data_IF_729720013740
#
_entry.id   IF_729720013740
#
_cell.length_a   1.000
_cell.length_b   1.000
_cell.length_c   1.000
_cell.angle_alpha   90.00
_cell.angle_beta   90.00
_cell.angle_gamma   90.00
#
_symmetry.space_group_name_H-M   'P 1'
#
loop_
_entity.id
_entity.type
_entity.pdbx_description
1 polymer ?
#
# COMPACT_ATOMS: atom_id res chain seq x y z
N UNK A 1 -12.73 25.02 2.64
CA UNK A 1 -13.28 23.47 2.32
C UNK A 1 -12.43 22.38 1.89
N UNK A 2 -12.42 21.28 3.10
CA UNK A 2 -12.03 19.93 3.20
C UNK A 2 -11.31 19.27 2.40
N UNK A 3 -10.78 18.48 1.76
CA UNK A 3 -9.97 18.09 0.67
C UNK A 3 -9.21 16.38 1.67
N UNK A 4 -9.64 15.19 0.67
CA UNK A 4 -9.00 14.17 1.02
C UNK A 4 -7.62 13.91 0.70
N UNK A 5 -6.56 13.70 1.55
CA UNK A 5 -5.15 14.01 1.21
C UNK A 5 -4.88 12.44 0.81
N UNK A 6 -4.79 11.63 1.66
CA UNK A 6 -4.36 10.17 1.87
C UNK A 6 -5.08 9.18 2.64
N UNK A 7 -4.69 8.14 2.51
CA UNK A 7 -4.55 6.93 3.78
C UNK A 7 -3.64 6.98 4.55
N UNK A 8 -3.57 6.78 5.55
CA UNK A 8 -2.17 6.58 6.40
C UNK A 8 -2.71 5.57 7.49
N UNK A 9 -1.42 4.10 7.25
CA UNK A 9 -1.40 3.69 8.55
C UNK A 9 -0.48 2.91 8.81
N UNK A 10 -0.11 2.20 9.87
CA UNK A 10 1.20 1.81 10.60
C UNK A 10 2.01 0.64 9.95
N UNK A 11 3.07 0.50 9.80
CA UNK A 11 4.31 -0.47 9.65
C UNK A 11 5.07 -1.23 10.65
N UNK A 12 5.56 -2.19 10.52
CA UNK A 12 6.41 -2.72 11.36
C UNK A 12 7.85 -2.71 10.47
N UNK A 13 8.35 -2.26 9.76
CA UNK A 13 9.69 -2.62 8.78
C UNK A 13 9.64 -1.77 7.12
N UNK A 14 10.18 -0.46 7.28
CA UNK A 14 10.22 0.43 6.36
C UNK A 14 10.40 -0.41 5.30
N UNK A 15 12.14 -0.93 4.78
CA UNK A 15 11.97 -1.19 3.43
C UNK A 15 11.16 -2.20 2.78
N UNK A 16 11.01 -3.10 3.43
CA UNK A 16 9.40 -4.48 3.23
C UNK A 16 8.51 -4.04 2.69
N UNK A 17 7.75 -2.79 3.32
CA UNK A 17 6.53 -2.17 3.20
C UNK A 17 7.34 -1.62 2.04
N UNK A 18 8.07 -0.55 1.86
CA UNK A 18 7.90 0.32 0.74
C UNK A 18 8.05 -0.38 -0.45
N UNK A 19 9.00 -1.39 -0.66
CA UNK A 19 9.50 -2.71 -1.72
C UNK A 19 7.87 -3.46 -1.73
N UNK A 20 7.27 -3.98 -1.40
CA UNK A 20 6.13 -4.39 -1.73
C UNK A 20 5.20 -3.46 -2.22
N UNK A 21 5.28 -1.55 -2.07
CA UNK A 21 4.30 -0.74 -2.87
C UNK A 21 5.14 -0.46 -4.23
N UNK A 22 6.38 -0.82 -4.05
CA UNK A 22 6.61 -0.45 -5.42
C UNK A 22 6.69 -1.09 -6.46
N UNK A 23 6.58 -2.59 -6.14
CA UNK A 23 5.93 -4.37 -6.59
C UNK A 23 4.30 -3.59 -7.16
N UNK A 24 3.77 -2.39 -6.61
CA UNK A 24 2.48 -3.02 -7.10
C UNK A 24 2.59 -1.22 -8.16
N UNK A 25 3.67 -0.57 -7.97
CA UNK A 25 3.96 0.48 -9.30
C UNK A 25 3.53 1.95 -8.41
N UNK A 26 3.55 1.78 -7.09
CA UNK A 26 3.97 2.90 -5.97
C UNK A 26 5.05 3.57 -6.42
N UNK A 27 5.63 4.88 -6.05
CA UNK A 27 6.98 5.40 -5.83
C UNK A 27 7.07 6.42 -4.57
N UNK A 28 7.80 6.17 -3.90
CA UNK A 28 8.02 6.72 -2.31
C UNK A 28 8.43 8.44 -3.02
N UNK A 29 7.98 9.15 -2.53
CA UNK A 29 7.40 10.62 -2.94
C UNK A 29 8.73 11.15 -1.96
N UNK A 30 8.52 11.05 -0.57
CA UNK A 30 9.47 11.41 0.49
C UNK A 30 9.63 10.84 1.89
N UNK A 31 10.44 11.16 2.96
CA UNK A 31 10.40 10.73 4.02
C UNK A 31 10.16 11.70 5.01
N UNK A 32 9.42 11.73 6.52
CA UNK A 32 10.17 12.63 6.94
C UNK A 32 9.94 12.07 8.70
N UNK A 33 10.98 11.92 9.87
CA UNK A 33 11.19 12.08 10.52
C UNK A 33 10.09 12.82 11.20
N UNK A 34 9.45 12.00 12.85
CA UNK A 34 8.35 12.48 13.31
C UNK A 34 9.41 12.64 15.20
N UNK A 35 10.15 13.24 15.09
CA UNK A 35 10.56 14.08 16.51
C UNK A 35 11.78 12.56 16.57
N UNK A 36 12.13 11.70 17.31
CA UNK A 36 12.51 10.70 17.60
C UNK A 36 11.98 9.31 17.72
N UNK A 37 10.64 9.49 17.46
CA UNK A 37 9.82 8.80 17.82
C UNK A 37 9.74 7.54 16.66
N UNK A 38 9.34 8.48 15.29
CA UNK A 38 8.77 7.29 13.90
C UNK A 38 9.65 8.46 12.91
N UNK A 39 9.09 7.38 11.88
CA UNK A 39 9.45 8.17 10.13
C UNK A 39 8.06 7.72 9.78
N UNK A 40 8.01 8.66 9.01
CA UNK A 40 6.56 8.63 8.21
C UNK A 40 7.50 8.78 6.86
N UNK A 41 6.80 7.60 5.63
CA UNK A 41 7.00 7.34 4.17
C UNK A 41 5.87 7.33 3.58
N UNK A 42 5.93 8.74 2.69
CA UNK A 42 5.33 8.98 1.46
C UNK A 42 5.30 8.77 0.45
N UNK A 43 4.11 7.91 -0.25
CA UNK A 43 4.23 7.07 -1.71
C UNK A 43 2.57 7.88 -2.37
N UNK A 44 2.81 7.47 -3.80
CA UNK A 44 1.90 8.37 -4.91
C UNK A 44 2.08 6.96 -5.98
N UNK A 45 1.07 6.80 -6.73
CA UNK A 45 1.34 6.18 -8.23
C UNK A 45 1.55 7.20 -9.10
N UNK A 46 2.10 6.71 -10.32
CA UNK A 46 2.46 8.02 -11.44
C UNK A 46 1.03 8.55 -11.95
N UNK A 47 1.18 9.86 -11.68
CA UNK A 47 -0.30 10.40 -12.13
C UNK A 47 -1.11 10.62 -11.27
N UNK A 48 -0.75 10.99 -9.69
CA UNK A 48 -1.58 11.28 -8.79
C UNK A 48 -1.07 12.41 -8.29
N UNK A 49 -0.17 13.06 -8.98
CA UNK A 49 0.63 14.55 -8.64
C UNK A 49 1.42 14.76 -7.62
N UNK A 50 1.53 15.34 -6.41
CA UNK A 50 2.67 16.14 -5.54
C UNK A 50 2.38 15.65 -4.25
N UNK A 51 0.46 15.74 -4.68
CA UNK A 51 0.17 15.13 -2.68
C UNK A 51 0.12 13.71 -2.62
N UNK A 52 0.85 13.10 -1.40
CA UNK A 52 0.67 11.98 -0.82
C UNK A 52 -0.85 11.45 -1.11
N UNK A 53 -0.85 9.71 -1.53
CA UNK A 53 -1.87 9.19 -1.16
C UNK A 53 -2.14 8.02 -0.43
N UNK A 54 -0.64 7.68 -0.17
CA UNK A 54 -0.15 6.58 0.58
C UNK A 54 0.25 7.00 1.84
N UNK A 55 0.45 7.11 3.06
CA UNK A 55 1.47 7.64 4.43
C UNK A 55 1.28 6.05 4.84
N UNK A 56 2.86 5.98 5.53
CA UNK A 56 2.99 4.40 6.00
C UNK A 56 4.23 5.13 7.48
N UNK A 57 3.36 4.59 8.78
CA UNK A 57 4.34 5.34 9.74
C UNK A 57 4.95 4.30 10.72
N UNK A 58 6.23 4.37 9.95
CA UNK A 58 7.23 3.53 11.03
C UNK A 58 7.02 4.31 12.62
N UNK A 59 6.85 3.34 13.81
CA UNK A 59 7.31 4.08 14.98
C UNK A 59 8.70 2.75 15.29
N UNK A 60 9.86 3.80 16.18
CA UNK A 60 10.72 2.67 16.52
C UNK A 60 10.59 1.84 17.39
N UNK A 61 11.31 0.58 16.93
CA UNK A 61 11.41 -0.55 18.11
C UNK A 61 9.89 -1.41 17.92
N UNK A 62 8.65 -0.92 17.07
CA UNK A 62 7.25 -1.60 17.14
C UNK A 62 7.85 -2.20 15.84
N UNK A 63 7.49 -3.55 15.38
CA UNK A 63 7.53 -5.03 14.43
C UNK A 63 5.88 -5.00 13.99
N UNK A 64 5.20 -4.36 14.75
CA UNK A 64 3.74 -5.52 14.65
C UNK A 64 2.66 -4.48 15.12
N UNK A 65 1.67 -4.69 15.01
CA UNK A 65 0.31 -4.05 15.33
C UNK A 65 -1.46 -5.06 15.12
N UNK A 66 -2.03 -4.59 16.27
CA UNK A 66 -3.21 -5.53 16.12
C UNK A 66 -4.24 -4.25 14.90
N UNK A 67 -4.36 -5.55 14.39
CA UNK A 67 -5.37 -4.77 12.73
C UNK A 67 -7.07 -4.43 13.22
N UNK A 68 -7.44 -5.46 13.90
CA UNK A 68 -8.26 -5.43 14.74
C UNK A 68 -9.44 -5.79 13.11
N UNK A 69 -11.15 -5.58 13.52
CA UNK A 69 -11.76 -6.03 12.57
C UNK A 69 -12.83 -4.82 11.65
N UNK A 70 -12.17 -3.58 12.08
CA UNK A 70 -12.83 -2.59 11.47
C UNK A 70 -12.38 -1.73 10.08
N UNK A 71 -10.93 -2.07 10.14
CA UNK A 71 -10.54 -1.87 8.87
C UNK A 71 -10.64 -2.87 8.21
N UNK A 72 -10.84 -2.64 6.40
CA UNK A 72 -10.62 -3.51 5.30
C UNK A 72 -9.69 -3.63 4.45
N UNK A 73 -9.55 -2.47 3.56
CA UNK A 73 -8.80 -2.40 2.09
C UNK A 73 -8.43 -0.73 2.02
N UNK A 74 -7.59 -0.64 1.02
CA UNK A 74 -7.58 -0.11 -0.07
C UNK A 74 -7.38 -0.57 -1.31
N UNK A 75 -8.27 -0.01 -2.33
CA UNK A 75 -9.01 -0.54 -3.48
C UNK A 75 -7.46 0.15 -4.77
N UNK A 76 -7.15 -0.92 -5.72
CA UNK A 76 -6.29 -0.41 -6.67
C UNK A 76 -6.65 -1.05 -8.37
N UNK A 77 -6.81 -0.39 -9.02
CA UNK A 77 -6.82 -0.92 -10.51
C UNK A 77 -5.51 -1.30 -11.38
N UNK A 78 -5.67 -2.77 -11.74
CA UNK A 78 -4.40 -3.02 -12.52
C UNK A 78 -5.02 -2.97 -14.28
N UNK A 79 -3.88 -2.52 -15.02
CA UNK A 79 -4.66 -2.79 -16.17
C UNK A 79 -4.59 -4.14 -16.79
N UNK A 80 -3.91 -5.02 -16.25
CA UNK A 80 -4.06 -6.61 -16.26
C UNK A 80 -4.04 -6.97 -15.29
N UNK A 81 -4.98 -8.14 -14.62
CA UNK A 81 -4.52 -8.27 -13.36
C UNK A 81 -3.68 -10.07 -13.37
N UNK A 82 -3.58 -10.46 -14.49
CA UNK A 82 -2.68 -11.80 -14.56
C UNK A 82 -1.37 -11.22 -14.90
N UNK A 83 -1.44 -10.30 -15.86
CA UNK A 83 0.22 -10.11 -15.72
C UNK A 83 0.88 -9.16 -14.27
N UNK A 84 -0.14 -8.58 -13.68
CA UNK A 84 0.40 -7.87 -12.54
C UNK A 84 1.10 -8.78 -11.82
N UNK A 85 -0.11 -9.98 -11.53
CA UNK A 85 -0.10 -11.20 -10.68
C UNK A 85 1.07 -11.79 -10.54
N UNK A 86 1.81 -12.33 -12.31
CA UNK A 86 2.94 -12.99 -12.75
C UNK A 86 4.11 -12.01 -12.22
N UNK A 87 3.74 -10.89 -12.53
CA UNK A 87 5.35 -9.58 -11.59
C UNK A 87 5.44 -9.84 -10.53
N UNK A 88 4.48 -10.20 -9.55
CA UNK A 88 4.50 -10.30 -8.35
C UNK A 88 5.15 -11.77 -8.20
N UNK A 89 4.53 -12.55 -8.56
CA UNK A 89 5.61 -13.71 -7.93
C UNK A 89 6.18 -13.84 -8.12
N UNK A 90 7.39 -13.70 -9.16
CA UNK A 90 8.70 -13.73 -9.67
C UNK A 90 9.24 -12.67 -8.55
N UNK A 91 8.65 -12.10 -7.67
CA UNK A 91 8.83 -11.64 -6.36
C UNK A 91 8.78 -11.92 -5.10
N UNK A 92 8.06 -13.52 -5.06
CA UNK A 92 7.57 -13.76 -3.92
C UNK A 92 6.52 -13.18 -3.41
N UNK A 93 5.64 -12.03 -4.14
CA UNK A 93 4.49 -11.69 -3.34
C UNK A 93 3.24 -12.20 -3.72
N UNK A 94 2.60 -13.31 -3.23
CA UNK A 94 1.60 -14.20 -3.52
C UNK A 94 0.22 -13.54 -3.29
N UNK A 95 -1.11 -13.45 -3.65
CA UNK A 95 -2.18 -13.19 -3.20
C UNK A 95 -2.68 -14.21 -1.90
N UNK A 96 -3.27 -13.12 -1.14
CA UNK A 96 -3.99 -14.01 -0.33
C UNK A 96 -5.07 -15.16 -0.35
N UNK A 97 -5.54 -14.68 -1.59
CA UNK A 97 -6.55 -15.78 -2.42
C UNK A 97 -6.10 -15.65 -4.02
N UNK A 98 -6.48 -16.82 -4.97
CA UNK A 98 -6.66 -16.57 -6.17
C UNK A 98 -8.06 -15.54 -6.86
N UNK A 99 -7.93 -14.67 -7.29
CA UNK A 99 -8.23 -13.64 -8.28
C UNK A 99 -9.70 -14.28 -8.22
N UNK A 100 -10.98 -14.07 -8.26
CA UNK A 100 -12.25 -14.03 -8.11
C UNK A 100 -13.47 -12.92 -8.68
N UNK A 101 -14.53 -13.04 -8.59
CA UNK A 101 -16.07 -12.43 -8.42
C UNK A 101 -16.77 -12.61 -7.71
N UNK A 102 -16.99 -11.14 -6.94
CA UNK A 102 -17.69 -11.16 -6.15
C UNK A 102 -19.63 -11.81 -6.65
N UNK A 103 -20.08 -11.35 -7.64
CA UNK A 103 -21.06 -11.92 -8.26
C UNK A 103 -20.71 -12.21 -9.43
N UNK A 104 -21.95 -12.65 -10.17
CA UNK A 104 -21.70 -13.42 -11.87
C UNK A 104 -21.83 -12.03 -12.24
N UNK A 105 -20.95 -12.11 -13.24
CA UNK A 105 -20.65 -10.90 -13.86
C UNK A 105 -20.06 -9.75 -13.56
N UNK A 106 -19.23 -9.99 -12.53
CA UNK A 106 -18.82 -8.57 -11.58
C UNK A 106 -17.10 -8.97 -12.46
N UNK A 107 -16.59 -7.80 -11.73
CA UNK A 107 -15.24 -7.46 -12.05
C UNK A 107 -14.80 -9.00 -11.32
N UNK A 108 -13.36 -9.26 -11.66
CA UNK A 108 -12.49 -9.99 -11.40
C UNK A 108 -11.65 -9.15 -10.06
N UNK A 109 -11.62 -9.45 -8.94
CA UNK A 109 -10.45 -8.86 -8.18
C UNK A 109 -9.45 -9.92 -8.18
#
# INVERSE_FOLDING_TARGET
MAAWIHTCYRIGEIDRSVAFYEALGFEEIGRMPIRDEAINVFMNIPGDGDIPRLELTYNFGVDSYELGTGYNHIAMTAGNLDETLARLAEQGIEPERPPYSVRKGGSRL
#
